data_IF_540464972781
#
_entry.id   IF_540464972781
#
_cell.length_a   1.000
_cell.length_b   1.000
_cell.length_c   1.000
_cell.angle_alpha   90.00
_cell.angle_beta   90.00
_cell.angle_gamma   90.00
#
_symmetry.space_group_name_H-M   'P 1'
#
loop_
_entity.id
_entity.type
_entity.pdbx_description
1 polymer ?
#
# COMPACT_ATOMS: atom_id res chain seq x y z
N UNK A 1 12.57 -9.21 -13.94
CA UNK A 1 13.89 -9.53 -13.07
C UNK A 1 13.37 -9.23 -11.81
N UNK A 2 13.13 -9.52 -10.69
CA UNK A 2 13.26 -8.58 -9.73
C UNK A 2 14.42 -7.69 -9.42
N UNK A 3 14.08 -6.22 -8.97
CA UNK A 3 14.68 -5.39 -8.39
C UNK A 3 15.83 -5.55 -7.19
N UNK A 4 16.59 -4.83 -7.22
CA UNK A 4 17.75 -4.83 -6.23
C UNK A 4 17.24 -4.90 -4.52
N UNK A 5 15.81 -4.43 -4.33
CA UNK A 5 14.94 -4.29 -3.13
C UNK A 5 14.84 -5.28 -2.40
N UNK A 6 13.93 -6.38 -3.58
CA UNK A 6 12.70 -6.91 -3.34
C UNK A 6 14.07 -8.65 -2.69
N UNK A 7 14.94 -8.44 -2.77
CA UNK A 7 15.99 -9.11 -2.21
C UNK A 7 16.54 -8.99 -0.72
N UNK A 8 16.50 -8.06 -0.53
CA UNK A 8 16.55 -7.95 0.88
C UNK A 8 15.30 -8.46 1.73
N UNK A 9 15.03 -9.80 2.49
CA UNK A 9 13.89 -10.37 3.29
C UNK A 9 13.84 -10.11 4.52
N UNK A 10 15.20 -9.95 4.88
CA UNK A 10 15.40 -9.43 6.38
C UNK A 10 15.71 -7.86 6.58
N UNK A 11 15.09 -7.22 5.44
CA UNK A 11 14.74 -5.34 5.54
C UNK A 11 13.55 -5.44 6.86
N UNK A 12 13.94 -5.07 8.17
CA UNK A 12 12.70 -4.53 9.32
C UNK A 12 11.96 -3.70 8.92
N UNK A 13 13.04 -2.03 8.71
CA UNK A 13 12.14 -0.94 8.11
C UNK A 13 12.99 -0.31 6.90
N UNK A 14 11.57 0.08 6.79
CA UNK A 14 11.98 0.99 5.61
C UNK A 14 10.66 2.47 5.57
N UNK A 15 11.35 3.57 5.41
CA UNK A 15 10.10 4.68 5.72
C UNK A 15 9.35 4.93 4.55
N UNK A 16 9.90 4.95 3.18
CA UNK A 16 8.87 5.32 2.17
C UNK A 16 9.43 4.30 1.34
N UNK A 17 8.45 3.74 0.48
CA UNK A 17 8.51 3.40 -1.11
C UNK A 17 7.95 4.11 -2.52
N UNK A 18 8.95 4.70 -3.26
CA UNK A 18 8.01 5.37 -4.91
C UNK A 18 7.86 4.42 -6.25
N UNK A 19 7.01 4.64 -5.98
CA UNK A 19 6.81 3.34 -7.38
C UNK A 19 7.15 4.18 -8.20
N UNK A 20 7.42 3.30 -9.18
CA UNK A 20 7.87 3.41 -10.29
C UNK A 20 7.05 3.09 -11.47
N UNK A 21 7.48 3.53 -12.76
CA UNK A 21 6.28 2.86 -13.98
C UNK A 21 6.69 1.36 -14.73
N UNK A 22 8.58 0.91 -13.92
CA UNK A 22 8.98 -0.23 -14.92
C UNK A 22 8.71 -1.22 -14.14
N UNK A 23 9.04 -2.25 -14.01
CA UNK A 23 8.56 -3.79 -13.78
C UNK A 23 9.79 -3.79 -12.26
N UNK A 24 10.92 -3.49 -12.57
CA UNK A 24 12.07 -3.51 -12.11
C UNK A 24 12.42 -1.96 -10.52
N UNK A 25 11.11 -1.36 -10.72
CA UNK A 25 11.14 -0.09 -9.89
C UNK A 25 9.39 -0.02 -9.42
N UNK A 26 8.44 -1.06 -9.78
CA UNK A 26 7.78 -1.21 -9.31
C UNK A 26 6.98 -2.02 -8.51
N UNK A 27 5.47 -1.78 -7.75
CA UNK A 27 4.89 -1.86 -6.48
C UNK A 27 5.17 -3.42 -5.93
N UNK A 28 5.54 -4.10 -7.20
CA UNK A 28 5.97 -5.50 -7.27
C UNK A 28 7.45 -5.77 -6.40
N UNK A 29 7.78 -4.93 -6.85
CA UNK A 29 9.03 -5.27 -5.26
C UNK A 29 8.93 -5.28 -3.72
N UNK A 30 8.34 -4.47 -3.84
CA UNK A 30 7.52 -4.55 -2.18
C UNK A 30 7.20 -6.37 -1.65
N UNK A 31 6.83 -7.00 -3.30
CA UNK A 31 6.20 -8.42 -2.95
C UNK A 31 7.47 -9.40 -1.84
N UNK A 32 8.55 -8.46 -1.77
CA UNK A 32 9.72 -9.46 -1.53
C UNK A 32 9.98 -9.01 -0.01
N UNK A 33 9.55 -7.84 0.44
CA UNK A 33 10.16 -7.08 1.86
C UNK A 33 8.35 -7.68 2.82
N UNK A 34 8.59 -8.83 3.25
CA UNK A 34 7.85 -9.45 3.67
C UNK A 34 7.85 -9.03 5.54
N UNK A 35 9.09 -8.85 5.74
CA UNK A 35 9.04 -8.63 7.48
C UNK A 35 9.53 -6.76 7.53
N UNK A 36 8.89 -6.24 7.07
CA UNK A 36 9.00 -4.64 7.65
C UNK A 36 7.73 -4.55 8.71
N UNK A 37 8.48 -3.70 9.71
CA UNK A 37 7.69 -3.41 10.54
C UNK A 37 7.25 -1.61 10.94
N UNK A 38 6.49 -1.81 11.78
CA UNK A 38 6.13 -0.11 12.14
C UNK A 38 5.55 0.43 11.44
N UNK A 39 5.90 1.55 10.86
CA UNK A 39 5.27 2.45 9.79
C UNK A 39 5.74 2.58 8.67
N UNK A 40 5.29 2.46 7.71
CA UNK A 40 5.33 2.30 6.18
C UNK A 40 4.70 3.30 5.57
N UNK A 41 5.13 4.14 4.15
CA UNK A 41 4.56 5.16 3.20
C UNK A 41 5.01 4.32 1.87
N UNK A 42 3.71 3.89 0.70
CA UNK A 42 4.20 3.93 -0.44
C UNK A 42 3.78 5.07 -1.28
N UNK A 43 4.52 5.81 -2.10
CA UNK A 43 4.24 6.70 -2.84
C UNK A 43 4.04 6.72 -4.43
N UNK A 44 3.24 7.50 -4.83
CA UNK A 44 3.14 7.72 -6.51
C UNK A 44 2.22 6.56 -6.85
N UNK A 45 0.99 5.97 -6.32
CA UNK A 45 0.06 4.97 -6.37
C UNK A 45 -0.38 5.29 -8.02
N UNK A 46 -0.29 6.13 -8.76
CA UNK A 46 -0.91 6.47 -10.04
C UNK A 46 -0.25 5.65 -10.72
N UNK A 47 1.04 5.13 -10.66
CA UNK A 47 1.87 4.37 -11.38
C UNK A 47 1.42 3.14 -11.52
N UNK A 48 0.97 2.26 -10.20
CA UNK A 48 0.18 0.81 -10.41
C UNK A 48 -0.75 1.12 -11.85
N UNK A 49 -0.65 0.11 -12.44
CA UNK A 49 -1.91 0.33 -13.92
C UNK A 49 -2.45 -1.31 -13.52
N UNK A 50 -2.16 -1.94 -13.24
CA UNK A 50 -3.15 -3.46 -13.00
C UNK A 50 -3.33 -3.41 -11.46
N UNK A 51 -4.87 -4.68 -11.27
CA UNK A 51 -4.70 -4.73 -9.74
C UNK A 51 -3.95 -5.98 -9.44
N UNK A 52 -3.14 -6.78 -10.21
CA UNK A 52 -2.56 -7.66 -10.05
C UNK A 52 -1.24 -6.93 -9.92
N UNK A 53 -0.84 -6.23 -10.10
CA UNK A 53 0.63 -5.52 -10.25
C UNK A 53 0.46 -5.01 -8.31
N UNK A 54 -0.54 -4.44 -7.87
CA UNK A 54 -1.04 -4.17 -6.45
C UNK A 54 -0.79 -5.41 -5.77
N UNK A 55 -1.59 -6.41 -5.94
CA UNK A 55 -1.50 -7.98 -5.81
C UNK A 55 0.07 -8.26 -4.65
N UNK A 56 0.88 -8.41 -6.22
CA UNK A 56 2.13 -8.87 -5.97
C UNK A 56 2.87 -7.48 -4.96
N UNK A 57 2.34 -6.86 -4.80
CA UNK A 57 2.89 -5.94 -3.40
C UNK A 57 3.05 -7.18 -2.34
N UNK A 58 2.06 -7.56 -2.08
CA UNK A 58 1.60 -8.96 -0.68
C UNK A 58 1.93 -7.81 0.51
N UNK A 59 0.72 -6.68 0.25
CA UNK A 59 0.27 -5.99 1.79
C UNK A 59 0.59 -6.89 2.32
N UNK A 60 -1.19 -7.30 2.53
CA UNK A 60 -1.06 -8.73 3.31
C UNK A 60 -0.45 -9.37 4.33
N UNK A 61 0.67 -10.04 3.69
CA UNK A 61 1.97 -10.52 4.73
C UNK A 61 2.59 -9.76 5.24
N UNK A 62 2.69 -7.99 5.21
CA UNK A 62 3.91 -7.52 6.05
C UNK A 62 3.01 -7.16 7.22
N UNK A 63 2.25 -8.58 8.47
CA UNK A 63 2.25 -8.49 9.58
C UNK A 63 2.34 -7.36 10.03
N UNK A 64 3.73 -7.29 10.47
CA UNK A 64 3.97 -6.26 11.58
C UNK A 64 4.26 -4.73 11.35
N UNK A 65 3.75 -4.32 10.15
CA UNK A 65 2.85 -2.54 10.21
C UNK A 65 2.15 -2.11 10.81
N UNK A 66 2.16 -1.12 11.41
CA UNK A 66 1.18 -0.98 12.54
C UNK A 66 0.46 0.08 11.69
N UNK A 67 1.24 1.16 10.92
CA UNK A 67 0.43 2.29 10.16
C UNK A 67 1.00 2.29 9.00
N UNK A 68 0.45 2.26 8.10
CA UNK A 68 0.13 2.42 6.14
C UNK A 68 -0.54 3.86 6.03
N UNK A 69 0.60 4.73 5.26
CA UNK A 69 0.36 5.53 4.64
C UNK A 69 0.55 5.23 2.85
N UNK A 70 -1.08 5.87 2.39
CA UNK A 70 -1.13 5.47 0.85
C UNK A 70 -1.11 6.93 0.09
N UNK A 71 -0.11 6.98 -1.12
CA UNK A 71 -0.05 8.50 -1.88
C UNK A 71 -0.43 8.58 -2.70
N UNK A 72 -1.19 8.90 -3.77
CA UNK A 72 -1.51 9.61 -5.29
C UNK A 72 -0.77 11.24 -5.16
N UNK A 73 0.19 11.55 -5.78
CA UNK A 73 0.65 12.21 -6.55
C UNK A 73 -0.15 13.11 -7.56
N UNK A 74 -0.28 12.53 -8.27
CA UNK A 74 -1.20 13.22 -9.60
C UNK A 74 -2.67 13.03 -9.74
N UNK A 75 -3.24 13.44 -10.35
CA UNK A 75 -4.50 13.51 -10.95
C UNK A 75 -5.42 12.31 -11.68
N UNK A 76 -3.83 11.39 -11.48
CA UNK A 76 -4.31 10.58 -12.41
C UNK A 76 -4.55 8.90 -11.34
N UNK A 77 -5.44 8.93 -10.47
CA UNK A 77 -5.79 7.92 -9.73
C UNK A 77 -6.59 6.61 -10.26
N UNK A 78 -6.00 5.93 -9.65
CA UNK A 78 -6.74 4.53 -10.39
C UNK A 78 -7.36 3.81 -9.10
N UNK A 79 -8.49 2.89 -9.08
CA UNK A 79 -9.15 2.05 -8.25
C UNK A 79 -8.49 0.68 -7.89
N UNK A 80 -7.41 0.77 -6.92
CA UNK A 80 -6.59 0.00 -7.14
C UNK A 80 -6.57 -0.56 -5.39
N UNK A 81 -7.01 0.43 -4.62
CA UNK A 81 -7.00 0.21 -3.08
C UNK A 81 -7.70 -1.26 -2.85
N UNK A 82 -8.49 -1.18 -3.10
CA UNK A 82 -9.29 -3.00 -3.02
C UNK A 82 -8.27 -4.20 -3.58
N UNK A 83 -7.42 -4.20 -4.42
CA UNK A 83 -6.35 -5.01 -4.74
C UNK A 83 -4.97 -4.66 -4.07
N UNK A 84 -4.82 -4.10 -2.98
CA UNK A 84 -3.62 -3.87 -2.14
C UNK A 84 -3.52 -5.05 -1.37
N UNK A 85 -5.44 -5.40 -0.97
CA UNK A 85 -5.31 -6.04 0.25
C UNK A 85 -4.48 -5.56 1.57
N UNK A 86 -5.08 -5.26 2.07
CA UNK A 86 -4.27 -5.03 3.71
C UNK A 86 -4.39 -5.64 4.79
N UNK A 87 -3.59 -6.43 5.62
CA UNK A 87 -3.11 -7.49 6.40
C UNK A 87 -4.59 -6.63 8.05
N UNK A 88 -5.40 -7.91 8.38
CA UNK A 88 -6.19 -7.50 9.70
C UNK A 88 -5.61 -6.82 10.71
N UNK A 89 -4.32 -7.19 10.91
CA UNK A 89 -3.46 -6.63 12.07
C UNK A 89 -3.48 -5.28 12.08
N UNK A 90 -2.96 -3.99 11.08
CA UNK A 90 -3.12 -3.39 10.58
C UNK A 90 -4.03 -1.63 11.92
N UNK A 91 -3.47 -1.07 12.27
CA UNK A 91 -4.19 -0.30 13.63
C UNK A 91 -4.48 1.43 12.90
N UNK A 92 -3.71 2.13 12.21
CA UNK A 92 -3.88 2.97 11.08
C UNK A 92 -3.61 2.98 9.46
N UNK A 93 -4.69 3.41 8.95
CA UNK A 93 -4.61 3.71 7.80
C UNK A 93 -4.74 5.03 7.35
N UNK A 94 -3.80 5.90 6.33
CA UNK A 94 -4.19 7.36 6.07
C UNK A 94 -3.42 6.87 4.83
N UNK A 95 -4.54 7.94 3.85
CA UNK A 95 -4.74 7.79 2.22
C UNK A 95 -4.92 9.21 2.03
N UNK A 96 -3.70 9.70 1.36
CA UNK A 96 -3.54 10.93 0.63
C UNK A 96 -3.84 11.28 -0.46
N UNK A 97 -4.48 11.95 -1.15
CA UNK A 97 -4.82 12.12 -2.62
C UNK A 97 -5.64 11.04 -3.48
N UNK A 98 -6.95 10.67 -2.29
CA UNK A 98 -7.90 9.50 -2.64
C UNK A 98 -8.53 10.17 -3.50
N UNK A 99 -9.34 9.95 -4.58
CA UNK A 99 -10.78 9.79 -5.24
C UNK A 99 -11.51 9.32 -5.63
N UNK A 100 -11.30 7.90 -5.60
CA UNK A 100 -12.27 6.92 -5.21
C UNK A 100 -13.77 7.37 -4.79
N UNK A 101 -14.46 6.97 -5.68
CA UNK A 101 -15.97 7.94 -4.85
C UNK A 101 -16.81 6.83 -3.94
N UNK A 102 -15.92 5.41 -4.13
CA UNK A 102 -16.73 4.49 -2.99
C UNK A 102 -15.49 3.55 -2.21
N UNK A 103 -15.43 3.58 -0.92
CA UNK A 103 -14.39 2.70 -0.42
C UNK A 103 -14.59 1.43 -0.61
N UNK A 104 -13.56 0.29 -0.43
CA UNK A 104 -13.46 -0.87 -0.34
C UNK A 104 -14.25 -1.18 0.68
N UNK A 105 -15.05 -2.36 0.93
CA UNK A 105 -15.77 -2.92 1.58
C UNK A 105 -15.12 -3.42 2.86
N UNK A 106 -13.38 -3.37 2.89
CA UNK A 106 -12.94 -3.76 3.93
C UNK A 106 -13.05 -2.82 4.34
N UNK A 107 -13.04 -1.53 4.44
CA UNK A 107 -12.84 -0.52 5.30
C UNK A 107 -14.03 -0.72 6.63
N UNK A 108 -15.63 -1.28 6.55
CA UNK A 108 -16.15 -1.57 6.98
C UNK A 108 -16.60 -3.21 7.66
N UNK A 109 -15.53 -4.02 7.12
CA UNK A 109 -15.79 -5.48 7.36
C UNK A 109 -15.18 -5.37 8.97
N UNK A 110 -15.83 -6.96 9.68
CA UNK A 110 -15.56 -6.93 11.41
C UNK A 110 -14.16 -7.40 11.01
N UNK A 111 -13.82 -8.21 10.14
CA UNK A 111 -12.45 -9.09 10.42
C UNK A 111 -10.92 -7.55 10.05
N UNK A 112 -11.30 -6.19 9.87
CA UNK A 112 -10.74 -4.99 10.26
C UNK A 112 -10.46 -4.67 11.78
N UNK A 113 -11.22 -5.18 12.32
CA UNK A 113 -11.45 -5.05 14.29
C UNK A 113 -10.22 -4.29 14.56
N UNK A 114 -9.15 -4.23 14.34
CA UNK A 114 -7.81 -3.70 14.98
C UNK A 114 -7.23 -2.12 14.12
N UNK A 115 -8.25 -2.07 13.57
CA UNK A 115 -8.04 -0.64 12.50
C UNK A 115 -9.17 0.55 13.62
N UNK A 116 -7.85 1.18 14.15
CA UNK A 116 -8.57 2.41 15.15
C UNK A 116 -8.74 3.42 14.79
N UNK A 117 -8.00 4.02 13.21
CA UNK A 117 -7.88 4.75 12.66
C UNK A 117 -7.94 4.62 11.22
N UNK A 118 -8.65 5.96 10.30
CA UNK A 118 -8.67 5.86 9.14
C UNK A 118 -8.61 7.61 8.84
N UNK A 119 -7.58 7.79 7.93
CA UNK A 119 -7.75 9.37 7.69
C UNK A 119 -7.58 9.10 6.32
N UNK A 120 -8.42 10.08 5.77
CA UNK A 120 -8.86 10.48 4.07
C UNK A 120 -7.43 12.16 4.12
N UNK A 121 -6.76 12.48 3.22
CA UNK A 121 -5.78 13.25 3.44
C UNK A 121 -6.05 14.29 1.88
N UNK A 122 -6.59 15.06 1.47
CA UNK A 122 -6.26 16.02 0.41
C UNK A 122 -7.03 15.15 -0.75
N UNK A 123 -8.10 14.59 -0.61
CA UNK A 123 -9.12 14.00 -1.41
C UNK A 123 -9.49 15.02 -2.16
N UNK A 124 -9.99 14.90 -3.36
CA UNK A 124 -10.78 15.33 -4.30
C UNK A 124 -11.77 14.85 -5.11
N UNK A 125 -13.17 15.27 -5.00
CA UNK A 125 -14.35 14.77 -5.68
C UNK A 125 -13.94 15.01 -6.59
#
# INVERSE_FOLDING_TARGET
MSGGISKLKELQFLSDFVVGRQEENGIQELGGLVNLHGTFEIKKLENVVEGKEARNARIIDKRHIDYLLLKWCSDDERDILDSLRLHHGLKELAIDGYKGTIFPDWVGHSSYQNMTRVSLVYCKN
#
